data_IF_195992910187
#
_entry.id   IF_195992910187
#
_cell.length_a   1.000
_cell.length_b   1.000
_cell.length_c   1.000
_cell.angle_alpha   90.00
_cell.angle_beta   90.00
_cell.angle_gamma   90.00
#
_symmetry.space_group_name_H-M   'P 1'
#
loop_
_entity.id
_entity.type
_entity.pdbx_description
1 polymer ?
#
# COMPACT_ATOMS: atom_id res chain seq x y z
N UNK A 1 2.46 -14.52 -12.20
CA UNK A 1 2.27 -14.21 -14.00
C UNK A 1 1.66 -12.83 -13.49
N UNK A 2 2.37 -11.47 -13.64
CA UNK A 2 1.39 -10.28 -13.22
C UNK A 2 0.86 -10.24 -14.66
N UNK A 3 -0.52 -10.38 -14.50
CA UNK A 3 -1.90 -9.80 -15.89
C UNK A 3 -1.27 -8.65 -16.52
N UNK A 4 -0.87 -8.02 -17.45
CA UNK A 4 -0.89 -6.36 -17.29
C UNK A 4 -2.59 -5.86 -17.92
N UNK A 5 -2.60 -4.57 -16.88
CA UNK A 5 -3.52 -4.18 -17.17
C UNK A 5 -3.84 -3.37 -18.64
N UNK A 6 -4.70 -3.81 -19.90
CA UNK A 6 -4.88 -3.65 -20.87
C UNK A 6 -4.90 -1.65 -21.06
N UNK A 7 -3.66 -1.03 -21.56
CA UNK A 7 -3.95 0.37 -21.77
C UNK A 7 -5.04 0.48 -22.98
N UNK A 8 -6.01 1.49 -22.59
CA UNK A 8 -6.66 1.92 -23.77
C UNK A 8 -6.21 2.28 -25.07
N UNK A 9 -6.28 1.65 -25.91
CA UNK A 9 -6.13 2.13 -27.20
C UNK A 9 -7.00 3.14 -28.08
N UNK A 10 -6.55 4.32 -27.53
CA UNK A 10 -7.41 5.69 -28.65
C UNK A 10 -6.47 5.67 -29.79
N UNK A 11 -7.39 4.97 -31.12
CA UNK A 11 -6.95 5.15 -32.35
C UNK A 11 -8.03 6.02 -32.59
N UNK A 12 -7.85 7.18 -32.93
CA UNK A 12 -8.37 7.65 -34.17
C UNK A 12 -9.32 8.70 -33.54
N UNK A 13 -9.24 10.05 -32.96
CA UNK A 13 -10.01 11.19 -33.19
C UNK A 13 -9.41 12.61 -33.42
N UNK A 14 -9.69 13.35 -34.12
CA UNK A 14 -8.60 14.45 -34.42
C UNK A 14 -8.97 15.33 -33.42
N UNK A 15 -7.73 16.14 -33.53
CA UNK A 15 -8.09 17.05 -32.25
C UNK A 15 -8.35 18.24 -32.20
N UNK A 16 -10.02 18.06 -31.18
CA UNK A 16 -10.46 19.45 -30.19
C UNK A 16 -9.44 18.83 -28.71
N UNK A 17 -9.15 19.78 -28.05
CA UNK A 17 -7.91 20.00 -26.68
C UNK A 17 -9.05 19.16 -25.80
N UNK A 18 -8.87 17.86 -25.85
CA UNK A 18 -8.81 17.15 -24.59
C UNK A 18 -7.84 17.58 -23.19
N UNK A 19 -8.39 18.39 -22.85
CA UNK A 19 -7.96 18.81 -21.41
C UNK A 19 -7.66 17.16 -21.03
N UNK A 20 -6.44 16.55 -20.55
CA UNK A 20 -6.06 15.33 -19.72
C UNK A 20 -6.53 15.05 -18.50
N UNK A 21 -6.77 14.05 -18.08
CA UNK A 21 -7.52 13.54 -16.82
C UNK A 21 -6.63 13.94 -15.83
N UNK A 22 -7.09 14.84 -14.75
CA UNK A 22 -5.98 15.46 -13.74
C UNK A 22 -5.53 14.12 -12.80
N UNK A 23 -6.38 13.26 -12.78
CA UNK A 23 -6.04 11.37 -12.54
C UNK A 23 -4.76 10.59 -12.74
N UNK A 24 -3.90 10.81 -11.90
CA UNK A 24 -2.64 10.23 -12.36
C UNK A 24 -2.53 9.08 -11.64
N UNK A 25 -1.66 8.09 -11.84
CA UNK A 25 -1.85 6.87 -11.63
C UNK A 25 -0.28 6.53 -10.97
N UNK A 26 -0.11 5.67 -9.90
CA UNK A 26 1.20 4.87 -9.51
C UNK A 26 1.15 3.72 -9.72
N UNK A 27 1.81 2.21 -10.51
CA UNK A 27 1.54 1.46 -10.31
C UNK A 27 2.86 1.43 -9.68
N UNK A 28 2.91 -0.13 -8.56
CA UNK A 28 3.54 -0.43 -7.71
C UNK A 28 5.12 -1.30 -8.55
N UNK A 29 6.11 -0.07 -9.08
CA UNK A 29 7.31 -0.44 -10.02
C UNK A 29 8.49 -0.42 -9.04
N UNK A 30 9.25 -1.49 -8.69
CA UNK A 30 10.51 -0.96 -7.78
C UNK A 30 11.17 -1.97 -7.29
N UNK A 31 10.19 -2.21 -5.38
CA UNK A 31 10.59 -2.77 -4.49
C UNK A 31 9.85 -4.23 -4.40
N UNK A 32 10.44 -4.90 -4.56
CA UNK A 32 9.85 -6.14 -4.31
C UNK A 32 9.21 -7.07 -3.33
N UNK A 33 8.45 -8.07 -3.52
CA UNK A 33 7.93 -8.89 -2.03
C UNK A 33 9.11 -10.01 -2.29
N UNK A 34 9.78 -10.15 -0.94
CA UNK A 34 10.04 -11.96 -0.85
C UNK A 34 9.34 -12.68 0.34
N UNK A 35 8.11 -13.27 -0.05
CA UNK A 35 7.64 -13.85 0.99
C UNK A 35 8.54 -15.00 1.30
N UNK A 36 8.65 -15.61 3.12
CA UNK A 36 9.28 -16.60 2.75
C UNK A 36 10.67 -16.48 2.94
N UNK A 37 11.18 -15.30 2.81
CA UNK A 37 12.74 -15.09 2.85
C UNK A 37 13.23 -14.46 4.12
N UNK A 38 14.16 -14.83 4.89
CA UNK A 38 14.30 -14.60 6.14
C UNK A 38 14.81 -13.22 5.99
N UNK A 39 14.05 -12.39 7.12
CA UNK A 39 14.17 -10.80 7.21
C UNK A 39 16.41 -10.88 7.44
N UNK A 40 16.57 -9.75 6.61
CA UNK A 40 18.23 -9.62 6.76
C UNK A 40 18.56 -8.90 7.65
N UNK A 41 19.80 -9.28 7.79
CA UNK A 41 20.95 -8.75 9.29
C UNK A 41 21.77 -7.63 8.58
N UNK A 42 21.80 -6.66 8.14
CA UNK A 42 22.66 -5.99 7.61
C UNK A 42 23.74 -5.47 8.12
N UNK A 43 25.34 -5.47 8.29
CA UNK A 43 26.06 -4.59 9.40
C UNK A 43 26.84 -4.34 8.22
N UNK A 44 27.61 -3.36 8.99
CA UNK A 44 27.88 -1.64 8.74
C UNK A 44 27.76 -0.89 8.13
N UNK A 45 27.50 -0.28 6.97
CA UNK A 45 26.85 0.72 5.99
C UNK A 45 26.86 0.81 4.81
N UNK A 46 25.46 0.27 3.92
CA UNK A 46 25.25 -0.22 2.88
C UNK A 46 23.89 0.66 2.13
N UNK A 47 23.59 0.79 1.01
CA UNK A 47 22.68 1.51 0.31
C UNK A 47 22.10 0.18 -0.07
N UNK A 48 20.63 -0.01 0.27
CA UNK A 48 20.19 -0.80 0.70
C UNK A 48 18.29 -0.37 -0.40
N UNK A 49 17.97 -1.88 -0.92
CA UNK A 49 16.84 -1.19 -2.05
C UNK A 49 15.84 -2.37 -0.77
N UNK A 50 15.07 -2.01 0.13
CA UNK A 50 14.28 -2.72 0.72
C UNK A 50 13.05 -3.38 0.54
N UNK A 51 13.04 -4.42 0.33
CA UNK A 51 11.48 -6.06 -0.19
C UNK A 51 10.57 -5.00 1.40
N UNK A 52 9.54 -5.11 0.27
CA UNK A 52 8.03 -5.18 1.47
C UNK A 52 8.04 -5.91 1.96
N UNK A 53 7.21 -5.08 3.20
CA UNK A 53 7.25 -6.13 4.70
C UNK A 53 5.60 -6.51 4.72
N UNK A 54 4.31 -5.46 3.55
CA UNK A 54 3.06 -5.80 3.17
C UNK A 54 2.45 -5.49 2.21
N UNK A 55 2.02 -6.13 1.71
CA UNK A 55 1.01 -6.07 0.17
C UNK A 55 1.25 -4.21 0.00
N UNK A 56 1.66 -3.12 -1.15
CA UNK A 56 1.16 -2.48 -1.02
C UNK A 56 -0.10 -2.16 -1.74
N UNK A 57 -0.72 -1.24 -1.51
CA UNK A 57 -2.34 -0.77 -1.45
C UNK A 57 -2.44 1.12 -2.07
N UNK A 58 -3.64 1.14 -2.68
CA UNK A 58 -3.60 2.34 -2.74
C UNK A 58 -5.48 2.81 -2.63
N UNK A 59 -5.33 4.35 -1.97
CA UNK A 59 -6.60 4.20 -1.80
C UNK A 59 -6.96 6.21 -2.86
N UNK A 60 -8.18 6.16 -3.91
CA UNK A 60 -8.35 8.04 -3.89
C UNK A 60 -8.89 8.48 -2.96
N UNK A 61 -8.47 9.59 -3.01
CA UNK A 61 -9.34 10.79 -2.26
C UNK A 61 -9.46 11.93 -3.27
N UNK A 62 -10.71 12.65 -3.60
CA UNK A 62 -10.89 14.03 -4.49
C UNK A 62 -9.89 13.32 -5.86
N UNK A 63 -10.23 12.39 -6.09
CA UNK A 63 -9.57 11.89 -7.73
C UNK A 63 -8.08 11.80 -7.84
N UNK A 64 -7.28 12.10 -6.55
CA UNK A 64 -6.11 11.74 -6.69
C UNK A 64 -5.67 10.38 -5.85
N UNK A 65 -5.09 9.53 -6.48
CA UNK A 65 -4.78 7.91 -6.18
C UNK A 65 -3.43 8.37 -5.17
N UNK A 66 -3.57 8.06 -3.84
CA UNK A 66 -2.37 7.61 -2.96
C UNK A 66 -1.86 6.15 -2.45
N UNK A 67 -0.62 6.32 -2.33
CA UNK A 67 0.06 4.30 -2.61
C UNK A 67 1.06 4.70 -1.41
N UNK A 68 0.61 3.48 -0.66
CA UNK A 68 0.52 3.26 0.39
C UNK A 68 1.48 1.87 0.84
N UNK A 69 2.70 1.98 1.21
CA UNK A 69 4.19 1.15 1.23
C UNK A 69 4.51 0.78 2.58
N UNK A 70 5.15 -0.28 3.16
CA UNK A 70 5.55 -0.38 3.45
C UNK A 70 6.57 -1.57 3.70
N UNK A 71 7.66 -0.83 3.87
CA UNK A 71 9.02 -1.30 3.79
C UNK A 71 10.29 -2.01 4.86
N UNK A 72 10.79 -3.57 4.93
CA UNK A 72 11.64 -3.99 5.64
C UNK A 72 13.13 -3.19 5.51
N UNK A 73 13.33 -2.89 6.15
CA UNK A 73 15.08 -2.45 6.68
C UNK A 73 15.57 -3.42 6.74
N UNK A 74 15.42 -4.09 8.22
CA UNK A 74 16.20 -5.61 8.69
C UNK A 74 16.08 -6.01 9.99
N UNK A 75 16.67 -6.95 10.60
CA UNK A 75 16.63 -6.94 11.82
C UNK A 75 17.79 -6.27 12.77
N UNK A 76 16.66 -5.88 13.72
CA UNK A 76 17.21 -4.86 14.85
C UNK A 76 17.14 -3.36 14.24
N UNK A 77 18.30 -2.39 14.91
CA UNK A 77 18.08 -1.47 14.59
C UNK A 77 19.29 -0.45 13.98
N UNK A 78 18.68 0.62 13.01
CA UNK A 78 19.40 0.97 11.90
C UNK A 78 18.92 2.72 12.26
N UNK A 79 20.56 3.15 12.21
CA UNK A 79 20.69 4.93 11.35
C UNK A 79 20.25 4.63 9.66
N UNK A 80 19.38 5.42 9.64
CA UNK A 80 18.80 5.87 8.31
C UNK A 80 19.42 6.79 7.62
N UNK A 81 19.75 6.89 6.54
CA UNK A 81 20.51 8.38 5.99
C UNK A 81 19.74 8.17 4.48
N UNK A 82 19.77 9.39 4.18
CA UNK A 82 19.40 9.23 2.38
C UNK A 82 18.31 8.62 1.99
N UNK A 83 16.79 8.73 2.61
CA UNK A 83 16.17 7.94 2.21
C UNK A 83 15.80 8.59 0.64
N UNK A 84 15.50 7.92 -0.91
CA UNK A 84 15.66 8.56 -2.20
C UNK A 84 14.63 7.53 -2.83
N UNK A 85 14.26 8.66 -3.58
CA UNK A 85 13.30 7.66 -4.65
C UNK A 85 14.07 7.85 -5.59
N UNK A 86 14.86 6.21 -6.46
CA UNK A 86 16.18 6.03 -7.42
C UNK A 86 17.07 7.02 -6.55
N UNK A 87 17.36 8.19 -7.19
CA UNK A 87 19.00 9.04 -7.26
C UNK A 87 18.32 10.16 -7.02
N UNK A 88 16.82 10.95 -6.28
CA UNK A 88 16.16 11.53 -5.91
C UNK A 88 15.69 11.55 -4.76
N UNK A 89 16.51 12.48 -3.35
CA UNK A 89 15.97 12.47 -1.79
C UNK A 89 15.23 12.66 -1.69
N UNK A 90 14.15 12.31 -0.91
CA UNK A 90 12.77 12.00 -0.68
C UNK A 90 12.25 13.25 -0.60
N UNK A 91 12.80 13.96 0.42
CA UNK A 91 12.57 15.63 1.32
C UNK A 91 12.98 16.40 -0.46
N UNK A 92 12.71 16.22 -1.91
CA UNK A 92 12.79 16.82 -2.98
C UNK A 92 11.37 16.61 -3.27
N UNK A 93 9.99 15.70 -2.89
CA UNK A 93 8.88 15.68 -3.39
C UNK A 93 7.69 15.70 -2.54
N UNK A 94 7.16 17.15 -2.49
CA UNK A 94 6.17 17.54 -1.75
C UNK A 94 5.00 16.47 -1.22
N UNK A 95 4.89 15.03 -2.47
CA UNK A 95 3.87 14.53 -2.61
C UNK A 95 4.27 13.41 -1.65
N UNK A 96 5.33 13.20 -0.81
CA UNK A 96 5.76 12.01 -0.02
C UNK A 96 5.63 12.51 1.18
N UNK A 97 5.34 11.31 1.79
CA UNK A 97 5.08 11.36 3.13
C UNK A 97 5.73 9.97 3.81
N UNK A 98 6.70 9.76 4.82
CA UNK A 98 7.38 8.63 5.25
C UNK A 98 7.75 8.94 6.99
N UNK A 99 7.14 7.29 7.32
CA UNK A 99 7.69 7.35 8.68
C UNK A 99 8.65 6.22 9.15
N UNK A 100 9.85 6.13 9.47
CA UNK A 100 11.12 5.55 10.28
C UNK A 100 10.34 4.56 11.24
N UNK A 101 10.33 3.77 11.14
CA UNK A 101 9.43 2.63 12.58
C UNK A 101 10.60 1.95 12.80
N UNK A 102 11.28 2.36 14.39
CA UNK A 102 11.83 1.42 14.91
C UNK A 102 11.63 0.22 15.79
N UNK A 103 12.51 -0.44 16.22
CA UNK A 103 12.46 -2.02 16.82
C UNK A 103 11.36 -1.59 17.93
N UNK A 104 10.01 -2.08 18.21
CA UNK A 104 9.03 -2.16 19.17
C UNK A 104 7.90 -0.46 18.87
N UNK A 105 8.27 0.09 17.76
CA UNK A 105 7.38 0.93 17.50
C UNK A 105 6.32 0.35 16.63
N UNK A 106 5.19 1.42 16.96
CA UNK A 106 4.10 1.19 15.66
C UNK A 106 4.13 2.19 14.07
N UNK A 107 3.32 1.38 13.66
CA UNK A 107 3.33 2.71 12.20
C UNK A 107 2.20 3.41 12.57
N UNK A 108 1.84 4.66 12.13
CA UNK A 108 1.32 5.48 12.40
C UNK A 108 0.57 6.40 11.22
N UNK A 109 1.28 6.38 10.44
CA UNK A 109 1.49 6.86 9.17
C UNK A 109 0.46 6.43 8.01
N UNK A 110 -0.44 5.06 8.59
CA UNK A 110 -1.44 4.35 7.65
C UNK A 110 -1.67 3.05 8.40
N UNK A 111 -2.43 2.48 7.95
CA UNK A 111 -3.02 0.86 8.44
C UNK A 111 -2.21 -0.08 7.38
N UNK A 112 -1.45 -0.56 7.69
CA UNK A 112 -1.15 -2.07 6.80
C UNK A 112 -1.57 -3.12 7.07
N UNK A 113 -1.42 -4.48 6.82
CA UNK A 113 -2.72 -5.27 6.75
C UNK A 113 -3.75 -5.38 5.97
N UNK A 114 -3.56 -4.72 4.96
CA UNK A 114 -4.70 -4.50 3.68
C UNK A 114 -4.40 -5.49 2.67
N UNK A 115 -5.77 -6.65 2.71
CA UNK A 115 -5.75 -7.49 1.13
C UNK A 115 -6.68 -6.65 0.28
N UNK A 116 -6.83 -7.00 -0.98
CA UNK A 116 -7.18 -6.60 -2.20
C UNK A 116 -7.63 -8.02 -2.33
N UNK A 117 -9.30 -7.99 -2.99
CA UNK A 117 -9.79 -8.73 -3.82
C UNK A 117 -9.31 -9.09 -4.96
N UNK A 118 -8.59 -9.99 -5.27
CA UNK A 118 -8.17 -10.35 -6.70
C UNK A 118 -9.59 -10.82 -7.95
N UNK A 119 -10.50 -11.02 -7.49
CA UNK A 119 -11.56 -10.33 -7.98
C UNK A 119 -12.32 -9.99 -8.56
N UNK A 120 -12.19 -8.82 -8.03
CA UNK A 120 -12.42 -7.74 -8.42
C UNK A 120 -11.70 -6.77 -9.48
N UNK A 121 -11.77 -6.70 -10.97
CA UNK A 121 -11.46 -6.62 -11.74
C UNK A 121 -11.63 -5.46 -12.42
N UNK A 122 -12.29 -4.05 -12.59
CA UNK A 122 -13.00 -3.21 -13.05
C UNK A 122 -14.18 -3.15 -13.90
N UNK A 123 -15.26 -4.50 -13.04
CA UNK A 123 -16.60 -4.77 -13.63
C UNK A 123 -17.35 -3.72 -13.84
N UNK A 124 -17.78 -3.58 -14.58
CA UNK A 124 -19.28 -2.09 -14.82
C UNK A 124 -20.54 -3.12 -13.99
N UNK A 125 -20.59 -1.89 -13.32
CA UNK A 125 -22.25 -1.74 -12.75
C UNK A 125 -23.14 -1.50 -13.56
N UNK A 126 -24.26 -2.35 -13.48
CA UNK A 126 -25.70 -2.08 -14.38
C UNK A 126 -26.48 -2.70 -13.78
N UNK A 127 -27.78 -1.74 -13.69
CA UNK A 127 -29.09 -1.54 -12.91
C UNK A 127 -29.70 -3.57 -13.40
N UNK A 128 -30.34 -3.88 -12.18
CA UNK A 128 -30.54 -5.07 -12.42
C UNK A 128 -29.96 -6.24 -12.48
N UNK A 129 -28.30 -6.28 -12.49
CA UNK A 129 -27.18 -7.29 -12.39
C UNK A 129 -26.64 -6.91 -11.34
N UNK A 130 -26.72 -8.60 -10.37
CA UNK A 130 -25.52 -7.81 -9.55
C UNK A 130 -24.07 -8.58 -9.56
N UNK A 131 -23.20 -7.72 -9.46
CA UNK A 131 -21.93 -7.98 -9.43
C UNK A 131 -21.16 -8.16 -8.24
N UNK A 132 -21.06 -9.55 -8.49
CA UNK A 132 -19.92 -10.40 -7.37
C UNK A 132 -21.01 -11.75 -7.01
N UNK A 133 -21.27 -12.60 -6.09
CA UNK A 133 -20.47 -12.02 -4.84
C UNK A 133 -18.90 -12.09 -5.12
N UNK A 134 -18.19 -11.49 -4.71
CA UNK A 134 -16.63 -11.52 -4.05
C UNK A 134 -15.63 -11.40 -2.66
N UNK A 135 -15.47 -12.99 -2.81
CA UNK A 135 -14.49 -13.14 -1.10
C UNK A 135 -13.73 -11.80 -1.03
N UNK A 136 -13.11 -11.36 -0.08
CA UNK A 136 -12.64 -10.32 0.23
C UNK A 136 -11.41 -10.31 1.31
N UNK A 137 -11.71 -11.10 2.48
CA UNK A 137 -9.92 -11.63 2.93
C UNK A 137 -10.10 -13.53 2.81
N UNK A 138 -8.60 -13.43 3.23
CA UNK A 138 -8.35 -15.36 3.29
C UNK A 138 -8.57 -15.73 4.31
N UNK A 139 -8.86 -17.24 4.67
CA UNK A 139 -9.41 -17.81 5.43
C UNK A 139 -8.69 -17.75 6.86
N UNK A 140 -8.77 -17.55 8.03
CA UNK A 140 -8.06 -17.71 9.28
C UNK A 140 -8.03 -16.33 9.31
N UNK A 141 -8.33 -15.47 8.34
CA UNK A 141 -8.48 -14.10 8.82
C UNK A 141 -9.81 -13.26 9.01
N UNK A 142 -9.85 -12.05 10.25
CA UNK A 142 -10.63 -11.42 10.31
C UNK A 142 -10.66 -9.70 10.06
N UNK A 143 -11.26 -9.22 8.98
CA UNK A 143 -11.42 -7.51 9.13
C UNK A 143 -12.65 -6.52 9.90
N UNK A 144 -12.65 -5.29 10.14
CA UNK A 144 -13.26 -4.61 10.72
C UNK A 144 -13.51 -3.90 9.54
N UNK A 145 -13.22 -3.82 8.75
CA UNK A 145 -12.79 -2.53 7.70
C UNK A 145 -12.85 -3.05 6.57
N UNK A 146 -13.95 -2.78 5.18
CA UNK A 146 -13.90 -2.95 3.77
C UNK A 146 -13.84 -1.38 3.45
N UNK A 147 -13.24 -1.41 2.34
CA UNK A 147 -13.07 -0.26 1.19
C UNK A 147 -13.37 -0.93 0.22
N UNK A 148 -13.96 0.24 -1.07
CA UNK A 148 -14.62 -0.28 -2.26
C UNK A 148 -14.10 1.26 -2.92
N UNK A 149 -13.41 0.93 -4.29
CA UNK A 149 -12.83 1.52 -5.28
C UNK A 149 -13.81 1.92 -6.12
N UNK A 150 -14.50 2.70 -6.40
CA UNK A 150 -15.03 3.48 -7.67
C UNK A 150 -14.34 4.07 -8.72
N UNK A 151 -14.73 3.88 -9.88
CA UNK A 151 -14.20 4.25 -10.86
C UNK A 151 -15.20 4.53 -12.25
N UNK A 152 -14.94 6.00 -12.47
CA UNK A 152 -15.85 6.62 -13.49
C UNK A 152 -15.09 7.13 -14.40
N UNK A 153 -14.52 6.19 -15.32
CA UNK A 153 -13.48 6.45 -16.73
C UNK A 153 -14.16 7.38 -17.64
N UNK A 154 -15.43 7.53 -17.85
CA UNK A 154 -16.12 8.75 -18.88
C UNK A 154 -16.58 9.92 -17.92
N UNK A 155 -16.62 10.36 -16.79
CA UNK A 155 -16.45 11.61 -16.07
C UNK A 155 -18.29 10.90 -15.87
N UNK A 156 -18.93 12.20 -15.47
CA UNK A 156 -20.18 12.00 -14.97
C UNK A 156 -20.79 13.09 -15.72
N UNK A 157 -21.30 13.35 -16.72
CA UNK A 157 -22.20 14.61 -17.09
C UNK A 157 -22.86 14.30 -18.38
N UNK A 158 -23.58 15.13 -18.63
CA UNK A 158 -24.41 14.83 -19.95
C UNK A 158 -23.68 16.31 -21.06
N UNK A 159 -23.33 16.31 -22.16
CA UNK A 159 -23.21 17.32 -22.80
C UNK A 159 -24.50 17.93 -23.29
N UNK A 160 -24.78 19.05 -23.24
CA UNK A 160 -25.60 19.96 -23.87
C UNK A 160 -25.59 20.47 -25.60
N UNK A 161 -26.95 20.96 -26.40
CA UNK A 161 -26.78 21.48 -27.40
C UNK A 161 -25.89 22.86 -27.62
N UNK A 162 -25.96 23.31 -26.50
CA UNK A 162 -24.70 24.59 -26.63
C UNK A 162 -23.40 24.47 -26.20
N UNK A 163 -22.98 23.11 -26.09
CA UNK A 163 -21.46 22.88 -25.38
C UNK A 163 -21.66 22.62 -24.23
N UNK A 164 -21.97 23.50 -22.70
CA UNK A 164 -22.13 23.17 -21.72
C UNK A 164 -22.26 21.57 -20.86
N UNK A 165 -21.87 21.25 -19.89
CA UNK A 165 -22.06 20.12 -19.63
C UNK A 165 -22.95 20.59 -18.33
N UNK A 166 -23.88 19.54 -18.30
CA UNK A 166 -25.11 19.67 -17.25
C UNK A 166 -24.95 18.17 -16.35
N UNK A 167 -25.22 18.04 -15.54
CA UNK A 167 -25.47 17.15 -14.10
C UNK A 167 -25.79 15.87 -14.49
N UNK A 168 -25.12 14.53 -14.09
CA UNK A 168 -25.51 13.47 -14.06
C UNK A 168 -25.42 12.53 -12.73
N UNK A 169 -26.49 12.12 -12.41
CA UNK A 169 -26.21 11.27 -10.94
C UNK A 169 -26.54 9.53 -11.36
N UNK A 170 -24.96 9.07 -10.89
CA UNK A 170 -25.22 7.85 -10.80
C UNK A 170 -25.58 7.51 -9.53
N UNK A 171 -25.89 6.13 -8.85
CA UNK A 171 -26.42 5.54 -7.94
C UNK A 171 -26.35 4.44 -7.76
N UNK A 172 -25.49 3.89 -6.47
CA UNK A 172 -25.06 2.37 -6.68
C UNK A 172 -25.45 1.99 -5.18
N UNK A 173 -25.51 0.38 -4.83
CA UNK A 173 -25.40 -0.13 -3.48
C UNK A 173 -24.26 -0.90 -3.55
N UNK A 174 -23.95 -1.15 -2.22
CA UNK A 174 -22.71 -2.09 -1.76
C UNK A 174 -23.54 -2.64 -0.49
N UNK A 175 -22.86 -3.94 -0.35
CA UNK A 175 -23.79 -5.03 0.08
C UNK A 175 -22.45 -6.12 0.75
N UNK A 176 -22.64 -6.72 1.99
CA UNK A 176 -21.69 -7.60 2.37
C UNK A 176 -22.45 -8.63 3.16
N UNK A 177 -21.97 -9.73 2.79
CA UNK A 177 -22.77 -10.60 4.40
C UNK A 177 -20.97 -11.70 4.85
N UNK A 178 -21.40 -11.98 6.66
CA UNK A 178 -20.49 -13.27 6.78
C UNK A 178 -20.20 -14.43 6.61
N UNK A 179 -19.64 -14.91 6.07
CA UNK A 179 -19.26 -16.09 5.79
C UNK A 179 -17.95 -17.05 6.56
N UNK A 180 -18.50 -18.28 6.60
CA UNK A 180 -16.75 -19.07 7.39
C UNK A 180 -15.71 -19.14 6.67
N UNK A 181 -14.84 -19.97 6.86
CA UNK A 181 -13.25 -20.44 6.06
C UNK A 181 -13.91 -20.97 4.92
N UNK A 182 -15.06 -22.02 4.99
CA UNK A 182 -15.43 -22.86 3.74
C UNK A 182 -16.29 -22.12 3.01
N UNK A 183 -16.38 -20.55 2.50
CA UNK A 183 -16.99 -19.88 2.15
C UNK A 183 -18.56 -20.21 1.91
N UNK A 184 -18.97 -20.24 3.47
CA UNK A 184 -20.93 -20.74 3.30
C UNK A 184 -21.17 -18.97 4.58
N UNK A 185 -22.24 -18.92 3.80
CA UNK A 185 -23.30 -17.79 4.34
C UNK A 185 -23.21 -18.50 6.06
N UNK A 186 -22.93 -17.25 6.68
CA UNK A 186 -23.10 -17.10 8.28
C UNK A 186 -24.61 -16.37 8.52
N UNK A 187 -25.34 -15.58 7.39
CA UNK A 187 -25.88 -14.55 7.53
C UNK A 187 -26.52 -14.03 6.34
N UNK A 188 -27.88 -13.07 6.70
CA UNK A 188 -28.36 -12.27 5.73
C UNK A 188 -27.47 -11.64 5.17
N UNK A 189 -27.65 -10.92 3.58
CA UNK A 189 -27.11 -9.63 3.19
C UNK A 189 -27.58 -8.46 3.81
N UNK A 190 -26.17 -7.62 4.00
CA UNK A 190 -26.73 -6.28 4.65
C UNK A 190 -25.74 -5.18 4.08
N UNK A 191 -26.83 -3.97 3.69
CA UNK A 191 -26.41 -2.29 2.97
C UNK A 191 -25.02 -2.58 3.67
N UNK A 192 -23.82 -2.07 3.25
CA UNK A 192 -22.86 -1.50 3.30
C UNK A 192 -23.16 0.20 3.11
N UNK A 193 -23.53 0.25 2.30
CA UNK A 193 -24.02 1.86 1.73
C UNK A 193 -24.64 1.92 0.33
N UNK A 194 -25.65 3.11 0.20
CA UNK A 194 -26.06 3.42 -0.82
C UNK A 194 -25.58 4.33 -1.54
N UNK A 195 -24.87 4.62 -2.24
CA UNK A 195 -24.05 5.68 -2.58
C UNK A 195 -24.85 6.44 -3.83
N UNK A 196 -24.20 7.67 -4.39
CA UNK A 196 -24.26 8.29 -5.42
C UNK A 196 -23.43 9.33 -5.58
N UNK A 197 -23.17 9.77 -6.73
CA UNK A 197 -22.14 10.80 -7.45
C UNK A 197 -22.72 11.57 -8.37
N UNK A 198 -23.03 12.99 -8.43
CA UNK A 198 -24.00 13.92 -9.37
C UNK A 198 -22.74 14.88 -9.40
N UNK A 199 -22.55 14.75 -10.72
CA UNK A 199 -21.22 16.08 -11.11
C UNK A 199 -21.85 16.08 -12.80
N UNK A 200 -20.73 17.09 -13.09
CA UNK A 200 -21.07 17.79 -14.54
C UNK A 200 -19.44 17.53 -15.39
N UNK A 201 -18.38 16.85 -14.55
CA UNK A 201 -17.24 16.73 -14.72
C UNK A 201 -17.12 15.23 -15.89
N UNK A 202 -16.43 15.70 -17.08
CA UNK A 202 -16.03 14.84 -17.80
C UNK A 202 -14.95 14.08 -17.86
N UNK A 203 -14.35 14.94 -17.16
CA UNK A 203 -12.99 13.90 -16.65
C UNK A 203 -13.30 12.70 -16.01
N UNK A 204 -12.25 11.44 -15.76
CA UNK A 204 -12.33 10.20 -15.57
C UNK A 204 -12.10 10.38 -13.77
N UNK A 205 -13.22 10.12 -12.76
CA UNK A 205 -12.94 10.49 -11.61
C UNK A 205 -12.90 8.96 -10.94
N UNK A 206 -12.44 9.03 -10.01
CA UNK A 206 -11.94 7.57 -9.08
C UNK A 206 -12.39 7.62 -7.45
N UNK A 207 -12.89 7.41 -6.74
CA UNK A 207 -13.08 7.30 -5.42
C UNK A 207 -13.64 6.03 -4.39
N UNK A 208 -12.85 6.14 -3.11
CA UNK A 208 -12.56 5.05 -2.01
C UNK A 208 -13.98 4.96 -1.54
N UNK A 209 -14.76 4.52 -1.03
CA UNK A 209 -15.87 4.27 -0.16
C UNK A 209 -15.31 3.32 0.93
N UNK A 210 -15.51 3.49 2.51
CA UNK A 210 -14.78 2.91 3.65
C UNK A 210 -15.85 2.76 4.49
N UNK A 211 -16.34 1.49 4.79
CA UNK A 211 -17.44 0.85 5.85
C UNK A 211 -16.46 0.20 6.79
N UNK A 212 -17.28 0.46 8.29
CA UNK A 212 -16.82 -0.11 9.36
C UNK A 212 -18.04 -1.28 9.62
N UNK A 213 -17.05 -2.47 9.84
CA UNK A 213 -18.13 -3.39 9.73
C UNK A 213 -17.74 -4.43 11.31
N UNK A 214 -18.57 -5.36 11.88
CA UNK A 214 -17.90 -6.32 12.90
C UNK A 214 -16.94 -7.13 12.67
N UNK A 215 -15.76 -7.58 13.41
CA UNK A 215 -14.78 -8.33 13.42
C UNK A 215 -15.25 -9.81 12.43
N UNK A 216 -14.80 -10.15 11.04
CA UNK A 216 -15.55 -11.20 10.44
C UNK A 216 -14.87 -11.34 9.16
N UNK A 217 -15.04 -12.70 8.77
CA UNK A 217 -14.85 -13.06 7.31
C UNK A 217 -16.31 -12.48 5.98
N UNK A 218 -16.05 -11.44 4.92
CA UNK A 218 -17.14 -11.21 4.46
C UNK A 218 -16.71 -11.71 3.18
N UNK A 219 -17.81 -11.96 2.31
CA UNK A 219 -18.17 -11.53 0.73
C UNK A 219 -19.00 -10.27 0.59
N UNK A 220 -18.37 -9.24 -0.59
CA UNK A 220 -18.99 -8.66 -1.05
C UNK A 220 -19.84 -8.50 -2.06
N UNK A 221 -20.59 -7.79 -2.52
CA UNK A 221 -21.43 -7.38 -3.98
C UNK A 221 -22.27 -6.17 -4.04
N UNK A 222 -21.92 -5.67 -5.35
CA UNK A 222 -22.39 -4.28 -6.14
C UNK A 222 -23.39 -4.39 -7.14
N UNK A 223 -24.69 -3.33 -6.95
CA UNK A 223 -25.71 -2.93 -7.86
C UNK A 223 -25.89 -1.79 -7.86
N UNK A 224 -25.59 -1.52 -9.54
CA UNK A 224 -26.22 -0.28 -9.89
C UNK A 224 -27.79 0.03 -9.44
N UNK A 225 -28.05 1.43 -9.42
CA UNK A 225 -29.51 1.51 -9.00
C UNK A 225 -29.99 2.39 -9.84
N UNK A 226 -29.41 2.88 -10.05
CA UNK A 226 -30.15 4.10 -11.92
C UNK A 226 -29.96 3.15 -13.06
N UNK A 227 -30.91 4.12 -13.83
CA UNK A 227 -30.45 3.05 -15.38
C UNK A 227 -29.15 3.88 -16.21
N UNK A 228 -28.30 3.32 -16.80
CA UNK A 228 -27.37 4.29 -17.45
C UNK A 228 -27.63 4.65 -18.69
N UNK A 229 -27.42 5.97 -18.83
CA UNK A 229 -27.63 6.73 -20.34
C UNK A 229 -26.54 6.42 -21.09
N UNK A 230 -27.34 5.69 -22.41
CA UNK A 230 -26.16 5.08 -23.11
C UNK A 230 -25.69 6.10 -24.47
N UNK A 231 -26.22 7.62 -24.22
CA UNK A 231 -25.76 8.08 -25.13
C UNK A 231 -24.51 8.93 -25.25
N UNK A 232 -24.46 8.87 -26.30
CA UNK A 232 -22.83 9.41 -26.75
C UNK A 232 -22.29 10.75 -26.63
N UNK A 233 -23.53 11.78 -25.68
CA UNK A 233 -23.67 12.61 -24.75
C UNK A 233 -23.30 12.83 -23.45
N UNK A 234 -23.16 11.48 -22.72
CA UNK A 234 -23.68 11.18 -21.47
C UNK A 234 -22.14 10.59 -21.28
N UNK A 235 -21.50 10.57 -20.34
CA UNK A 235 -20.37 10.37 -19.13
C UNK A 235 -21.30 9.45 -18.08
N UNK A 236 -21.57 8.28 -17.99
CA UNK A 236 -22.35 7.42 -16.92
C UNK A 236 -22.07 6.14 -16.47
N UNK A 237 -20.77 5.95 -16.88
CA UNK A 237 -20.12 4.71 -16.36
C UNK A 237 -19.59 4.48 -15.01
N UNK A 238 -19.91 3.53 -14.71
CA UNK A 238 -19.66 3.20 -13.21
C UNK A 238 -18.95 1.98 -13.11
N UNK A 239 -18.21 1.81 -12.50
CA UNK A 239 -17.17 0.45 -12.63
C UNK A 239 -16.10 0.20 -11.40
N UNK A 240 -16.58 -1.22 -10.70
CA UNK A 240 -15.64 -1.12 -9.56
C UNK A 240 -14.30 -1.82 -9.34
N UNK A 241 -13.71 -0.55 -9.05
CA UNK A 241 -12.03 -0.88 -9.24
C UNK A 241 -11.07 -1.95 -8.32
N UNK A 242 -11.57 -1.97 -7.38
CA UNK A 242 -11.09 -2.88 -6.24
C UNK A 242 -11.88 -2.81 -4.65
N UNK A 243 -12.00 -3.88 -4.31
CA UNK A 243 -12.15 -4.06 -3.02
C UNK A 243 -10.80 -4.61 -1.98
N UNK A 244 -11.30 -3.92 -0.81
CA UNK A 244 -10.14 -3.86 -0.09
C UNK A 244 -10.63 -4.53 1.30
N UNK A 245 -9.88 -5.25 2.47
CA UNK A 245 -10.16 -5.82 3.57
C UNK A 245 -9.25 -5.38 4.70
N UNK A 246 -9.21 -4.60 5.90
CA UNK A 246 -8.32 -4.31 6.79
C UNK A 246 -8.63 -5.32 7.63
N UNK A 247 -6.92 -6.12 7.84
CA UNK A 247 -7.14 -7.51 8.58
C UNK A 247 -6.94 -7.02 9.73
N UNK A 248 -7.38 -7.26 11.21
CA UNK A 248 -7.31 -6.97 12.17
C UNK A 248 -6.04 -7.81 12.91
N UNK A 249 -5.27 -7.31 13.02
CA UNK A 249 -3.61 -7.85 13.99
C UNK A 249 -2.89 -7.38 14.87
N UNK A 250 -2.02 -7.73 15.89
CA UNK A 250 -1.47 -6.99 16.70
C UNK A 250 -0.30 -6.90 15.71
N UNK A 251 -0.32 -5.45 15.32
CA UNK A 251 1.03 -4.58 14.55
C UNK A 251 1.74 -5.11 15.37
N UNK A 252 2.55 -6.24 15.73
CA UNK A 252 3.76 -6.14 16.29
C UNK A 252 5.18 -6.75 15.73
N UNK A 253 5.62 -6.06 14.93
CA UNK A 253 7.24 -6.81 14.29
C UNK A 253 8.46 -6.95 14.72
N UNK A 254 8.50 -6.94 16.30
CA UNK A 254 9.51 -7.38 16.74
C UNK A 254 10.72 -6.59 16.74
N UNK A 255 11.91 -7.33 16.47
CA UNK A 255 13.29 -6.45 16.75
C UNK A 255 13.14 -6.26 14.97
N UNK A 256 12.80 -5.47 14.33
CA UNK A 256 12.59 -5.13 13.08
C UNK A 256 12.51 -3.72 12.89
N UNK A 257 13.51 -3.45 12.32
CA UNK A 257 13.20 -1.59 11.78
C UNK A 257 12.47 -1.53 9.84
N UNK A 258 11.35 -0.57 10.10
CA UNK A 258 10.55 -0.54 8.98
C UNK A 258 10.74 0.58 8.41
N UNK A 259 10.27 1.09 6.64
CA UNK A 259 10.04 2.50 6.48
C UNK A 259 8.67 2.44 6.16
N UNK A 260 7.54 3.14 6.52
CA UNK A 260 6.30 3.50 5.76
C UNK A 260 6.70 4.93 4.94
N UNK A 261 5.91 4.41 3.86
CA UNK A 261 5.61 5.62 2.57
C UNK A 261 4.75 5.54 2.16
N UNK A 262 3.71 6.91 1.84
CA UNK A 262 2.59 7.36 1.10
C UNK A 262 3.09 8.46 0.46
N UNK A 263 2.80 7.41 -1.14
CA UNK A 263 3.02 8.64 -2.16
C UNK A 263 1.97 8.88 -2.33
N UNK A 264 1.45 10.31 -3.05
CA UNK A 264 0.26 10.84 -3.72
C UNK A 264 0.60 10.76 -5.44
N UNK A 265 0.02 10.13 -6.23
CA UNK A 265 0.17 10.27 -7.61
C UNK A 265 0.02 11.91 -8.15
N UNK A 266 1.34 12.37 -8.90
CA UNK A 266 1.38 13.42 -9.54
C UNK A 266 1.69 13.28 -10.76
N UNK A 267 2.01 14.18 -11.55
CA UNK A 267 2.98 14.63 -12.99
C UNK A 267 4.75 13.76 -12.59
N UNK A 268 4.82 14.10 -11.69
CA UNK A 268 6.40 14.32 -11.51
C UNK A 268 6.34 12.72 -10.71
N UNK A 269 5.93 12.39 -10.14
CA UNK A 269 5.80 10.76 -9.69
C UNK A 269 5.13 10.16 -11.00
N UNK A 270 4.35 10.28 -11.98
CA UNK A 270 3.89 9.01 -12.81
C UNK A 270 5.01 9.25 -13.87
N UNK A 271 5.47 10.10 -14.41
CA UNK A 271 6.25 10.02 -15.29
C UNK A 271 7.51 9.16 -15.07
N UNK A 272 8.15 8.89 -14.14
CA UNK A 272 9.09 8.20 -13.67
C UNK A 272 9.00 6.59 -14.09
N UNK A 273 9.79 6.50 -14.80
CA UNK A 273 10.51 4.96 -15.14
C UNK A 273 9.82 3.48 -13.86
N UNK A 274 10.92 4.10 -13.06
CA UNK A 274 10.65 3.72 -11.86
C UNK A 274 10.69 4.05 -10.65
N UNK A 275 10.46 3.61 -9.35
CA UNK A 275 9.59 4.35 -7.94
C UNK A 275 10.38 3.51 -6.99
N UNK A 276 11.44 3.37 -7.03
CA UNK A 276 12.26 1.96 -6.05
C UNK A 276 12.50 3.31 -5.02
N UNK A 277 12.42 2.96 -3.92
CA UNK A 277 12.81 2.92 -2.68
C UNK A 277 14.21 2.88 -2.21
N UNK A 278 15.15 3.60 -2.01
CA UNK A 278 16.41 3.20 -1.16
C UNK A 278 16.79 4.29 -0.33
N UNK A 279 17.78 3.50 0.55
CA UNK A 279 18.35 4.98 1.85
C UNK A 279 19.39 3.79 2.21
N UNK A 280 20.60 4.37 3.07
CA UNK A 280 21.89 4.10 3.54
C UNK A 280 21.37 4.31 4.93
N UNK A 281 21.80 2.77 5.56
CA UNK A 281 21.41 2.35 6.56
C UNK A 281 23.02 1.80 6.64
N UNK A 282 22.86 2.24 8.61
CA UNK A 282 23.98 1.35 9.18
C UNK A 282 24.01 0.56 10.63
N UNK A 283 23.92 -0.31 10.98
CA UNK A 283 23.68 -1.09 11.75
C UNK A 283 23.71 -0.52 13.10
N UNK A 284 23.07 -0.47 13.99
CA UNK A 284 23.17 0.03 15.23
C UNK A 284 23.49 -1.21 16.24
N UNK A 285 24.67 -0.82 17.03
CA UNK A 285 25.16 -2.33 17.37
C UNK A 285 25.65 -1.56 18.77
N UNK A 286 25.71 -2.57 20.24
CA UNK A 286 26.34 -2.16 21.83
C UNK A 286 27.94 -2.42 21.42
N UNK A 287 29.04 -1.60 21.79
CA UNK A 287 30.40 -1.81 21.46
C UNK A 287 30.82 -1.75 23.18
N UNK A 288 31.79 -2.50 23.00
CA UNK A 288 32.60 -3.00 24.51
C UNK A 288 33.32 -2.42 24.96
N UNK A 289 33.56 -1.95 26.28
CA UNK A 289 35.06 -1.29 26.22
C UNK A 289 35.63 -2.04 27.89
N UNK A 290 37.15 -1.95 28.34
CA UNK A 290 37.24 -2.58 29.61
C UNK A 290 37.09 -2.16 30.85
N UNK A 291 36.76 -0.74 30.47
CA UNK A 291 36.98 0.14 31.73
C UNK A 291 34.90 0.36 31.40
N UNK A 292 34.15 0.55 30.63
CA UNK A 292 33.23 1.32 31.18
C UNK A 292 31.85 -0.03 30.45
N UNK A 293 32.35 -1.09 29.80
CA UNK A 293 31.12 -2.42 29.64
C UNK A 293 30.71 -1.77 28.39
N UNK A 294 29.52 -2.99 28.50
CA UNK A 294 28.55 -2.44 26.71
C UNK A 294 28.25 -1.14 27.37
N UNK A 295 28.28 -0.07 25.73
CA UNK A 295 27.26 0.62 25.62
C UNK A 295 25.98 1.02 25.36
N UNK A 296 24.93 2.00 25.40
CA UNK A 296 23.89 1.77 24.57
C UNK A 296 23.93 1.47 22.64
N UNK A 297 22.82 1.36 22.31
CA UNK A 297 22.81 1.17 20.74
C UNK A 297 23.70 2.57 20.12
N UNK A 298 24.49 2.16 19.03
CA UNK A 298 25.07 3.47 18.35
C UNK A 298 25.61 2.42 17.27
N UNK A 299 25.41 3.75 15.96
CA UNK A 299 25.83 3.46 14.60
C UNK A 299 27.17 2.88 14.01
N UNK A 300 27.85 1.64 13.99
CA UNK A 300 29.36 1.31 13.60
C UNK A 300 28.95 0.31 12.46
N UNK A 301 30.35 0.62 11.96
CA UNK A 301 31.19 -0.20 11.03
C UNK A 301 31.60 -1.61 11.42
N UNK A 302 32.39 -1.41 12.68
CA UNK A 302 32.99 -2.34 13.45
C UNK A 302 33.01 -3.81 12.63
N UNK A 303 33.56 -4.35 12.26
CA UNK A 303 34.00 -5.77 11.90
C UNK A 303 33.51 -6.85 13.44
N UNK A 304 34.45 -6.01 14.26
CA UNK A 304 34.34 -7.01 15.56
C UNK A 304 33.09 -6.84 16.66
N UNK A 305 32.17 -5.65 16.54
CA UNK A 305 30.80 -5.24 17.06
C UNK A 305 29.77 -6.27 16.06
N UNK A 306 30.16 -6.30 15.35
CA UNK A 306 29.22 -7.15 14.09
C UNK A 306 29.46 -8.26 14.50
N UNK A 307 31.06 -9.25 14.85
CA UNK A 307 30.75 -10.41 15.09
C UNK A 307 30.10 -10.95 16.46
N UNK A 308 30.76 -9.91 17.49
CA UNK A 308 29.73 -9.46 18.45
C UNK A 308 28.54 -10.39 18.34
N UNK A 309 28.04 -9.45 17.74
CA UNK A 309 26.67 -9.43 17.90
C UNK A 309 25.74 -10.75 17.18
N UNK A 310 26.63 -11.48 16.17
CA UNK A 310 26.38 -12.60 15.92
C UNK A 310 26.81 -13.59 16.27
N UNK A 311 27.58 -13.73 17.63
CA UNK A 311 28.16 -14.50 18.58
C UNK A 311 26.78 -14.24 19.79
N UNK A 312 26.77 -13.58 19.84
CA UNK A 312 25.27 -13.36 20.95
C UNK A 312 24.16 -13.59 21.09
N UNK A 313 23.41 -13.25 19.21
CA UNK A 313 22.07 -12.84 18.57
C UNK A 313 21.63 -14.90 18.78
N UNK A 314 20.15 -14.06 18.97
CA UNK A 314 19.20 -15.50 18.74
C UNK A 314 19.29 -16.00 17.33
N UNK A 315 19.55 -15.49 16.31
CA UNK A 315 19.99 -15.84 15.32
C UNK A 315 20.48 -16.51 15.03
N UNK A 316 22.27 -16.42 15.40
CA UNK A 316 23.62 -16.65 15.66
C UNK A 316 24.10 -18.23 16.83
N UNK A 317 24.71 -17.78 17.15
CA UNK A 317 25.65 -18.26 18.41
C UNK A 317 24.80 -18.85 19.61
N UNK A 318 24.17 -17.72 20.07
CA UNK A 318 23.83 -17.65 21.04
C UNK A 318 24.36 -17.65 22.72
N UNK A 319 25.97 -17.06 22.91
CA UNK A 319 27.38 -16.92 23.18
C UNK A 319 26.66 -16.07 24.47
N UNK A 320 26.96 -16.30 25.56
CA UNK A 320 27.14 -15.24 26.77
C UNK A 320 28.29 -14.31 26.61
N UNK A 321 28.63 -13.36 27.48
CA UNK A 321 30.34 -12.00 27.47
C UNK A 321 31.27 -13.68 28.09
N UNK A 322 31.16 -14.39 28.80
CA UNK A 322 32.11 -15.22 29.31
C UNK A 322 32.54 -16.01 28.10
N UNK A 323 32.01 -16.62 26.96
CA UNK A 323 32.28 -17.16 26.34
C UNK A 323 32.82 -16.57 25.07
N UNK A 324 33.01 -15.12 24.93
CA UNK A 324 33.57 -14.56 24.24
C UNK A 324 34.89 -13.54 24.58
N UNK A 325 36.08 -13.74 24.24
CA UNK A 325 37.17 -12.47 24.18
C UNK A 325 36.37 -11.12 24.18
N UNK A 326 35.99 -10.33 24.70
CA UNK A 326 35.52 -9.22 24.27
C UNK A 326 36.93 -8.08 24.51
N UNK A 327 38.16 -8.38 25.06
CA UNK A 327 39.02 -7.91 25.27
C UNK A 327 39.95 -8.03 24.04
N UNK A 328 39.79 -8.96 23.43
CA UNK A 328 40.26 -9.11 22.03
C UNK A 328 39.79 -8.39 20.99
N UNK A 329 38.37 -8.57 20.98
CA UNK A 329 37.04 -7.99 19.90
C UNK A 329 37.60 -6.32 20.09
N UNK A 330 37.65 -5.74 21.63
CA UNK A 330 37.48 -4.33 21.50
C UNK A 330 39.52 -3.97 21.10
N UNK A 331 40.30 -4.63 21.01
CA UNK A 331 42.09 -4.32 20.36
C UNK A 331 41.31 -4.41 19.00
N UNK A 332 40.70 -5.10 18.42
CA UNK A 332 40.59 -5.19 17.23
C UNK A 332 39.72 -4.33 16.74
N UNK A 333 39.10 -3.92 17.63
CA UNK A 333 38.02 -2.43 16.94
C UNK A 333 38.98 -1.04 16.96
N UNK A 334 40.08 -0.93 17.55
CA UNK A 334 41.26 0.46 17.92
C UNK A 334 41.52 0.08 16.21
#
# INVERSE_FOLDING_TARGET
TLVPTPKPALNGMTSSAYTQSPTYSLQAQGNSARLGNPIPVIYGKHLIYPDFAAQPYYKYKDDEQYVYQLHCIGQGEYDIEQIRIEDTPIGSFEEITYQIIRPGEKNTLFEEDVVTSNEVAGQELLKGTICGPFVLNPTESVINKIEIDMAFQRGCYYANDNGSMGNKTIQWRVEARLIDDEDNALGEWFTLGSESLTSNNHNAMYRTYTYTVAQGRYEVRATRLDDKDETARAGHEIRWGAAKGYIVSEKNYGNVTLLAVVMRATDNLSQRSSRMVNCIVTRKLKTWSPSGGWSPLKPTRSIAWALADILKADYGARLTDNAIDLSALYQLDQ
#
